data_IF_384436369569
#
_entry.id   IF_384436369569
#
_cell.length_a   1.000
_cell.length_b   1.000
_cell.length_c   1.000
_cell.angle_alpha   90.00
_cell.angle_beta   90.00
_cell.angle_gamma   90.00
#
_symmetry.space_group_name_H-M   'P 1'
#
loop_
_entity.id
_entity.type
_entity.pdbx_description
1 polymer ?
#
# COMPACT_ATOMS: atom_id res chain seq x y z
N UNK A 1 -76.00 -65.42 4.96
CA UNK A 1 -75.15 -66.10 4.01
C UNK A 1 -74.07 -64.74 4.02
N UNK A 2 -72.75 -64.44 4.66
CA UNK A 2 -71.89 -63.82 4.49
C UNK A 2 -70.66 -64.66 3.99
N UNK A 3 -70.01 -63.89 2.75
CA UNK A 3 -69.07 -64.46 2.44
C UNK A 3 -67.82 -63.44 2.45
N UNK A 4 -67.07 -64.14 3.13
CA UNK A 4 -65.64 -63.16 4.01
C UNK A 4 -64.67 -63.72 2.99
N UNK A 5 -63.95 -62.58 2.36
CA UNK A 5 -62.70 -62.47 1.65
C UNK A 5 -61.58 -62.16 2.46
N UNK A 6 -61.08 -62.99 2.34
CA UNK A 6 -59.59 -62.57 3.12
C UNK A 6 -58.55 -62.43 2.05
N UNK A 7 -58.10 -60.92 2.08
CA UNK A 7 -57.06 -60.34 1.41
C UNK A 7 -55.55 -60.58 2.18
N UNK A 8 -54.97 -61.54 1.35
CA UNK A 8 -53.36 -61.45 1.77
C UNK A 8 -52.38 -60.54 1.23
N UNK A 9 -51.87 -59.86 2.22
CA UNK A 9 -51.39 -58.12 2.24
C UNK A 9 -50.14 -58.84 1.88
N UNK A 10 -49.57 -59.04 0.43
CA UNK A 10 -48.25 -59.50 0.57
C UNK A 10 -47.38 -57.79 0.92
N UNK A 11 -46.48 -58.06 1.97
CA UNK A 11 -44.95 -57.02 2.32
C UNK A 11 -44.01 -57.26 1.37
N UNK A 12 -43.85 -56.32 0.37
CA UNK A 12 -43.05 -55.97 -0.53
C UNK A 12 -41.85 -55.01 0.30
N UNK A 13 -40.59 -55.84 1.01
CA UNK A 13 -39.68 -55.43 1.24
C UNK A 13 -38.75 -54.52 0.35
N UNK A 14 -38.85 -53.57 0.32
CA UNK A 14 -38.40 -52.72 0.02
C UNK A 14 -36.94 -52.67 0.12
N UNK A 15 -36.18 -53.41 -0.52
CA UNK A 15 -34.18 -53.20 -0.35
C UNK A 15 -34.18 -51.72 -0.72
N UNK A 16 -33.72 -51.11 0.15
CA UNK A 16 -33.35 -49.07 -0.09
C UNK A 16 -31.85 -49.81 -0.43
N UNK A 17 -31.31 -49.95 -1.81
CA UNK A 17 -29.88 -49.45 -1.81
C UNK A 17 -29.57 -48.33 -1.12
N UNK A 18 -29.30 -47.96 0.03
CA UNK A 18 -28.36 -47.03 -0.01
C UNK A 18 -27.18 -47.26 -0.49
N UNK A 19 -27.59 -46.35 -1.83
CA UNK A 19 -26.04 -45.86 -2.64
C UNK A 19 -25.68 -44.39 -1.32
N UNK A 20 -24.09 -44.96 -1.16
CA UNK A 20 -23.35 -44.31 -0.36
C UNK A 20 -22.98 -43.43 -1.31
N UNK A 21 -23.98 -41.80 -1.89
CA UNK A 21 -23.60 -40.94 -2.77
C UNK A 21 -22.10 -40.44 -2.25
N UNK A 22 -20.43 -41.02 -1.60
CA UNK A 22 -19.65 -41.10 -2.28
C UNK A 22 -19.76 -39.67 -2.64
N UNK A 23 -19.96 -38.48 -1.80
CA UNK A 23 -19.81 -37.38 -2.55
C UNK A 23 -17.96 -36.95 -3.03
N UNK A 24 -17.55 -37.74 -4.73
CA UNK A 24 -16.63 -37.73 -4.69
C UNK A 24 -16.26 -36.27 -4.64
N UNK A 25 -14.96 -36.05 -4.05
CA UNK A 25 -13.79 -35.15 -3.57
C UNK A 25 -13.29 -34.70 -5.11
N UNK A 26 -13.43 -33.97 -5.78
CA UNK A 26 -13.08 -33.14 -7.00
C UNK A 26 -11.60 -33.93 -6.64
N UNK A 27 -11.29 -34.23 -7.73
CA UNK A 27 -9.85 -35.10 -7.98
C UNK A 27 -8.86 -34.11 -8.30
N UNK A 28 -9.21 -32.61 -8.44
CA UNK A 28 -7.94 -31.55 -8.62
C UNK A 28 -6.78 -31.30 -7.29
N UNK A 29 -5.69 -30.68 -7.66
CA UNK A 29 -5.11 -30.18 -6.65
C UNK A 29 -5.44 -28.76 -6.34
N UNK A 30 -6.17 -28.78 -5.20
CA UNK A 30 -5.87 -27.09 -4.89
C UNK A 30 -5.30 -26.38 -5.13
N UNK A 31 -6.15 -24.95 -5.26
CA UNK A 31 -4.77 -23.47 -6.08
C UNK A 31 -4.59 -23.43 -4.93
N UNK A 32 -3.16 -23.68 -4.41
CA UNK A 32 -2.49 -22.92 -2.75
C UNK A 32 -1.68 -21.56 -2.64
N UNK A 33 -1.98 -20.99 -2.47
CA UNK A 33 -1.13 -19.83 -1.82
C UNK A 33 0.33 -19.51 -0.71
N UNK A 34 1.17 -19.28 -1.40
CA UNK A 34 2.27 -19.57 -0.15
C UNK A 34 3.74 -17.96 -0.90
N UNK A 35 4.33 -17.88 -0.23
CA UNK A 35 5.41 -17.29 0.06
C UNK A 35 4.82 -15.31 -0.34
N UNK A 36 4.06 -14.81 0.39
CA UNK A 36 4.08 -13.79 0.51
C UNK A 36 5.38 -12.88 0.19
N UNK A 37 5.91 -12.33 -0.27
CA UNK A 37 6.90 -11.06 0.10
C UNK A 37 6.91 -9.78 -0.07
N UNK A 38 7.15 -8.70 0.18
CA UNK A 38 6.86 -7.61 -0.39
C UNK A 38 8.58 -7.50 -0.55
N UNK A 39 8.66 -6.58 -1.51
CA UNK A 39 9.79 -6.20 -2.70
C UNK A 39 10.87 -5.09 -1.85
N UNK A 40 11.43 -5.56 -1.15
CA UNK A 40 12.14 -4.20 -0.77
C UNK A 40 13.50 -4.08 -1.06
N UNK A 41 13.73 -2.67 -2.17
CA UNK A 41 14.99 -2.51 -2.83
C UNK A 41 15.83 -2.54 -2.83
N UNK A 42 16.63 -2.53 -1.54
CA UNK A 42 17.51 -2.77 -0.60
C UNK A 42 18.41 -4.49 -0.78
N UNK A 43 18.85 -4.76 -1.43
CA UNK A 43 19.86 -5.82 -1.79
C UNK A 43 20.49 -6.94 -0.97
N UNK A 44 19.55 -7.35 0.09
CA UNK A 44 20.00 -8.66 0.73
C UNK A 44 19.20 -9.57 0.30
N UNK A 45 19.47 -10.36 0.12
CA UNK A 45 18.20 -11.90 -0.45
C UNK A 45 17.71 -12.32 1.19
N UNK A 46 18.11 -11.53 2.30
CA UNK A 46 17.72 -11.62 3.61
C UNK A 46 16.44 -11.00 3.99
N UNK A 47 16.36 -9.67 3.34
CA UNK A 47 15.04 -8.46 3.65
C UNK A 47 14.38 -8.71 3.33
N UNK A 48 13.52 -10.20 2.33
CA UNK A 48 12.09 -10.60 1.81
C UNK A 48 11.22 -10.22 2.93
N UNK A 49 10.87 -9.69 3.90
CA UNK A 49 9.83 -9.66 4.95
C UNK A 49 8.73 -10.04 4.54
N UNK A 50 8.69 -11.39 5.27
CA UNK A 50 7.50 -12.33 4.81
C UNK A 50 6.20 -11.49 5.37
N UNK A 51 5.68 -11.14 4.59
CA UNK A 51 4.39 -10.15 4.57
C UNK A 51 3.12 -10.71 5.44
N UNK A 52 2.77 -10.46 6.71
CA UNK A 52 2.11 -11.00 7.85
C UNK A 52 1.05 -10.06 7.50
N UNK A 53 0.05 -9.87 6.60
CA UNK A 53 -0.86 -9.42 5.55
C UNK A 53 -2.14 -10.38 4.89
N UNK A 54 -3.28 -9.79 5.22
CA UNK A 54 -4.51 -10.56 4.40
C UNK A 54 -3.89 -9.57 3.29
N UNK A 55 -4.27 -10.40 2.27
CA UNK A 55 -4.99 -9.40 0.36
C UNK A 55 -6.19 -10.47 0.04
N UNK A 56 -6.49 -9.61 -1.02
CA UNK A 56 -7.64 -9.78 -1.94
C UNK A 56 -6.75 -10.42 -3.19
N UNK A 57 -7.46 -11.53 -3.50
CA UNK A 57 -6.43 -12.22 -4.96
C UNK A 57 -7.79 -12.34 -6.00
N UNK A 58 -7.58 -11.59 -7.32
CA UNK A 58 -7.95 -11.84 -8.43
C UNK A 58 -7.73 -12.72 -9.35
N UNK A 59 -8.44 -13.88 -9.69
CA UNK A 59 -7.61 -15.52 -10.92
C UNK A 59 -8.78 -15.45 -12.02
N UNK A 60 -7.27 -15.18 -12.81
CA UNK A 60 -8.43 -15.75 -14.32
C UNK A 60 -7.48 -17.36 -14.84
N UNK A 61 -8.37 -17.94 -15.74
CA UNK A 61 -8.18 -19.17 -16.00
C UNK A 61 -8.50 -19.25 -17.46
N UNK A 62 -7.79 -19.04 -18.15
CA UNK A 62 -7.67 -19.64 -20.16
C UNK A 62 -7.44 -21.33 -20.15
N UNK A 63 -8.26 -21.70 -20.85
CA UNK A 63 -8.26 -23.09 -21.52
C UNK A 63 -8.96 -23.29 -22.59
N UNK A 64 -8.61 -24.27 -23.33
CA UNK A 64 -9.83 -24.66 -24.83
C UNK A 64 -11.03 -24.38 -24.85
N UNK A 65 -11.85 -24.57 -23.66
CA UNK A 65 -13.54 -23.75 -23.10
C UNK A 65 -13.67 -22.78 -23.04
N UNK A 66 -12.56 -21.86 -23.07
CA UNK A 66 -12.70 -19.94 -22.91
C UNK A 66 -11.90 -19.62 -21.82
N UNK A 67 -12.36 -18.22 -21.29
CA UNK A 67 -11.74 -17.74 -20.27
C UNK A 67 -12.70 -17.57 -19.17
N UNK A 68 -12.24 -17.57 -17.91
CA UNK A 68 -13.11 -16.95 -16.92
C UNK A 68 -12.52 -16.46 -15.36
N UNK A 69 -12.88 -15.72 -15.21
CA UNK A 69 -12.74 -14.86 -13.69
C UNK A 69 -12.73 -16.30 -12.61
N UNK A 70 -11.99 -16.30 -11.58
CA UNK A 70 -12.20 -18.17 -10.83
C UNK A 70 -11.81 -17.28 -9.37
N UNK A 71 -11.12 -16.51 -9.14
CA UNK A 71 -11.31 -15.10 -8.25
C UNK A 71 -11.64 -14.10 -8.24
N UNK A 72 -12.38 -13.33 -7.54
CA UNK A 72 -12.70 -11.93 -7.89
C UNK A 72 -12.82 -11.79 -6.24
N UNK A 73 -11.75 -11.05 -5.95
CA UNK A 73 -11.55 -10.24 -4.30
C UNK A 73 -11.56 -11.11 -3.42
N UNK A 74 -11.06 -12.40 -3.53
CA UNK A 74 -10.87 -13.61 -2.93
C UNK A 74 -9.92 -12.75 -1.55
N UNK A 75 -10.52 -13.07 -0.34
CA UNK A 75 -9.56 -12.63 0.80
C UNK A 75 -8.81 -14.10 0.92
N UNK A 76 -7.71 -14.01 1.14
CA UNK A 76 -6.52 -15.04 1.87
C UNK A 76 -5.52 -14.13 2.92
N UNK A 77 -5.89 -14.92 3.85
CA UNK A 77 -5.30 -15.02 5.00
C UNK A 77 -3.42 -15.10 5.07
N UNK A 78 -2.68 -14.42 6.24
CA UNK A 78 -1.10 -13.93 5.90
C UNK A 78 -0.52 -15.75 5.80
N UNK A 79 -0.96 -16.55 6.07
CA UNK A 79 -0.40 -17.97 5.78
C UNK A 79 -0.87 -18.76 4.91
N UNK A 80 -1.63 -17.95 3.98
CA UNK A 80 -2.01 -18.33 2.62
C UNK A 80 -3.72 -19.36 2.37
N UNK A 81 -4.66 -19.04 3.39
CA UNK A 81 -5.55 -19.62 3.58
C UNK A 81 -6.85 -18.92 3.19
N UNK A 82 -7.54 -19.85 2.54
CA UNK A 82 -8.56 -18.75 2.17
C UNK A 82 -9.96 -19.66 1.96
N UNK A 83 -11.10 -19.14 1.70
CA UNK A 83 -12.58 -20.22 1.71
C UNK A 83 -13.24 -19.52 0.50
N UNK A 84 -14.42 -20.10 -0.34
CA UNK A 84 -14.22 -21.19 -0.36
C UNK A 84 -12.94 -21.72 -0.97
N UNK A 85 -12.39 -22.92 -1.15
CA UNK A 85 -11.02 -23.13 -2.12
C UNK A 85 -11.36 -23.71 -3.42
N UNK A 86 -10.63 -23.08 -4.61
CA UNK A 86 -10.53 -23.26 -5.62
C UNK A 86 -9.74 -24.30 -6.60
N UNK A 87 -9.75 -25.15 -7.64
CA UNK A 87 -8.92 -26.53 -7.77
C UNK A 87 -8.29 -26.07 -8.99
N UNK A 88 -7.01 -26.36 -9.66
CA UNK A 88 -6.41 -26.26 -10.81
C UNK A 88 -6.81 -27.40 -11.79
N UNK A 89 -7.16 -26.71 -13.18
CA UNK A 89 -8.08 -27.09 -14.30
C UNK A 89 -6.32 -27.44 -15.29
N UNK A 90 -6.97 -28.84 -15.61
CA UNK A 90 -5.80 -28.74 -16.58
C UNK A 90 -5.83 -28.58 -17.87
N UNK A 91 -4.61 -28.62 -18.47
CA UNK A 91 -4.12 -27.76 -19.28
C UNK A 91 -4.60 -26.31 -19.67
N UNK A 92 -4.28 -25.79 -18.66
CA UNK A 92 -4.77 -24.65 -18.28
C UNK A 92 -4.21 -23.04 -17.96
N UNK A 93 -3.60 -21.99 -18.67
CA UNK A 93 -2.69 -20.58 -18.20
C UNK A 93 -3.69 -20.05 -17.07
N UNK A 94 -3.35 -19.50 -16.15
CA UNK A 94 -3.28 -18.66 -15.35
C UNK A 94 -2.58 -17.40 -15.27
N UNK A 95 -3.41 -16.39 -15.06
CA UNK A 95 -3.04 -15.31 -14.38
C UNK A 95 -3.60 -15.02 -13.14
N UNK A 96 -2.87 -14.23 -12.10
CA UNK A 96 -3.37 -13.65 -10.70
C UNK A 96 -2.50 -12.42 -10.62
N UNK A 97 -3.70 -11.80 -9.99
CA UNK A 97 -3.69 -10.48 -8.89
C UNK A 97 -3.54 -10.55 -7.74
N UNK A 98 -2.56 -10.15 -7.03
CA UNK A 98 -3.08 -9.81 -5.56
C UNK A 98 -2.32 -8.44 -5.27
N UNK A 99 -3.70 -8.31 -3.80
CA UNK A 99 -3.95 -6.71 -3.60
C UNK A 99 -3.98 -6.65 -2.10
N UNK A 100 -2.93 -5.75 -1.32
CA UNK A 100 -2.70 -5.86 -0.13
C UNK A 100 -2.87 -4.31 0.46
N UNK A 101 -3.29 -4.35 1.63
CA UNK A 101 -3.96 -4.76 2.73
C UNK A 101 -6.05 -5.19 1.94
N UNK A 102 -5.91 -6.08 2.49
CA UNK A 102 -7.71 -6.54 2.39
C UNK A 102 -7.84 -6.42 3.11
N UNK A 103 -8.06 -6.22 4.50
CA UNK A 103 -8.95 -5.65 5.29
C UNK A 103 -8.84 -4.25 6.01
N UNK A 104 -10.04 -3.69 5.98
CA UNK A 104 -9.97 -1.94 6.23
C UNK A 104 -9.76 -1.29 4.71
N UNK A 105 -9.72 -2.02 3.59
CA UNK A 105 -9.30 -1.52 2.40
C UNK A 105 -9.79 -0.13 1.96
N UNK A 106 -9.26 0.94 1.46
CA UNK A 106 -9.56 1.59 1.12
C UNK A 106 -9.28 1.53 -0.53
N UNK A 107 -8.84 0.75 -0.91
CA UNK A 107 -9.41 0.25 -2.38
C UNK A 107 -9.79 -0.19 -2.95
N UNK A 108 -10.38 -0.27 -4.63
CA UNK A 108 -11.30 -1.08 -5.24
C UNK A 108 -10.31 -1.46 -6.58
N UNK A 109 -10.35 -3.08 -7.22
CA UNK A 109 -10.18 -3.33 -8.42
C UNK A 109 -10.73 -3.63 -9.23
N UNK A 110 -11.17 -2.68 -10.48
CA UNK A 110 -12.69 -3.65 -11.09
C UNK A 110 -11.63 -3.65 -12.55
N UNK A 111 -11.74 -5.05 -12.41
CA UNK A 111 -11.33 -6.11 -14.14
C UNK A 111 -12.34 -6.56 -14.35
N UNK A 112 -12.50 -7.38 -15.36
CA UNK A 112 -13.13 -8.50 -16.37
C UNK A 112 -12.06 -9.85 -16.66
N UNK A 113 -10.95 -9.32 -16.30
CA UNK A 113 -9.16 -9.96 -16.43
C UNK A 113 -7.97 -10.22 -15.78
N UNK A 114 -8.21 -10.69 -14.57
CA UNK A 114 -7.05 -10.56 -13.49
C UNK A 114 -5.61 -9.56 -13.90
N UNK A 115 -4.97 -10.13 -15.27
CA UNK A 115 -4.02 -8.92 -15.60
C UNK A 115 -4.51 -7.56 -16.31
N UNK A 116 -5.53 -7.11 -16.57
CA UNK A 116 -6.39 -6.33 -16.98
C UNK A 116 -7.09 -5.35 -16.48
N UNK A 117 -6.88 -4.23 -15.88
CA UNK A 117 -8.10 -3.18 -14.59
C UNK A 117 -7.50 -2.23 -13.92
N UNK A 118 -8.61 -1.87 -13.37
CA UNK A 118 -8.25 -0.11 -12.69
C UNK A 118 -8.69 -0.52 -11.13
N UNK A 119 -7.43 0.24 -10.25
CA UNK A 119 -7.52 0.56 -9.01
C UNK A 119 -7.84 1.45 -9.00
N UNK A 120 -8.66 1.56 -7.98
CA UNK A 120 -8.87 3.39 -7.38
C UNK A 120 -8.45 2.97 -6.00
N UNK A 121 -8.09 4.08 -5.39
CA UNK A 121 -7.83 4.23 -3.78
C UNK A 121 -7.91 5.29 -3.40
N UNK A 122 -8.49 5.29 -2.05
CA UNK A 122 -9.11 7.02 -1.61
C UNK A 122 -8.16 6.94 -0.27
N UNK A 123 -7.05 7.88 -0.56
CA UNK A 123 -6.26 8.28 -0.05
C UNK A 123 -6.54 9.43 1.18
N UNK A 124 -7.69 9.77 1.19
CA UNK A 124 -8.22 11.25 2.16
C UNK A 124 -8.60 10.24 2.96
N UNK A 125 -9.60 8.66 2.64
CA UNK A 125 -9.97 8.47 3.90
C UNK A 125 -8.74 7.28 4.49
N UNK A 126 -7.58 6.88 4.12
CA UNK A 126 -7.19 5.97 4.32
C UNK A 126 -6.15 6.95 5.27
N UNK A 127 -6.40 8.25 5.55
CA UNK A 127 -4.90 9.18 6.42
C UNK A 127 -3.64 9.50 5.68
N UNK A 128 -3.43 9.13 4.37
CA UNK A 128 -1.93 8.28 4.43
C UNK A 128 -1.16 7.79 5.09
N UNK A 129 -1.95 6.88 5.52
CA UNK A 129 -1.50 6.14 7.10
C UNK A 129 -1.43 4.56 6.26
N UNK A 130 -2.64 3.92 5.40
CA UNK A 130 -2.44 2.64 4.68
C UNK A 130 -1.53 3.10 3.79
N UNK A 131 -0.30 1.86 3.33
CA UNK A 131 0.06 1.48 2.40
C UNK A 131 -0.72 0.67 1.24
N UNK A 132 -0.25 0.60 -0.11
CA UNK A 132 -1.44 0.00 -0.80
C UNK A 132 0.18 -1.01 -1.65
N UNK A 133 -0.22 -2.41 -1.83
CA UNK A 133 0.42 -3.41 -2.14
C UNK A 133 0.10 -3.73 -3.44
N UNK A 134 0.52 -4.18 -4.37
CA UNK A 134 0.76 -5.11 -5.80
C UNK A 134 1.08 -6.16 -6.34
N UNK A 135 1.13 -7.01 -6.57
CA UNK A 135 1.46 -8.26 -6.97
C UNK A 135 1.04 -8.91 -8.31
N UNK A 136 1.37 -9.26 -9.12
CA UNK A 136 1.06 -10.25 -10.37
C UNK A 136 2.19 -11.18 -10.74
N UNK A 137 1.25 -12.73 -11.05
CA UNK A 137 1.79 -13.86 -10.82
C UNK A 137 1.10 -14.41 -12.05
N UNK A 138 2.24 -14.86 -12.74
CA UNK A 138 1.85 -15.81 -14.17
C UNK A 138 2.63 -17.39 -14.23
N UNK A 139 1.75 -18.36 -13.22
CA UNK A 139 2.29 -19.44 -12.93
C UNK A 139 2.67 -20.29 -14.40
N UNK A 140 3.33 -21.11 -14.38
CA UNK A 140 3.17 -22.21 -16.07
C UNK A 140 1.75 -23.04 -16.34
N UNK A 141 2.12 -23.30 -17.53
CA UNK A 141 0.61 -23.77 -17.97
C UNK A 141 0.70 -25.04 -17.35
N UNK A 142 -0.44 -25.00 -16.84
CA UNK A 142 -1.10 -26.63 -16.00
C UNK A 142 -0.66 -27.84 -16.92
N UNK A 143 -0.17 -28.93 -16.98
CA UNK A 143 -0.35 -30.08 -16.98
C UNK A 143 -1.48 -31.15 -18.25
N UNK A 144 -1.54 -31.49 -18.75
CA UNK A 144 -3.29 -32.21 -19.52
C UNK A 144 -3.80 -32.91 -17.99
N UNK A 145 -3.04 -33.23 -17.10
CA UNK A 145 -3.15 -34.79 -16.11
C UNK A 145 -2.94 -33.83 -14.45
N UNK A 146 -3.06 -32.75 -14.36
CA UNK A 146 -2.62 -32.17 -12.78
C UNK A 146 -1.83 -33.12 -12.19
N UNK A 147 -0.68 -33.61 -12.86
CA UNK A 147 0.43 -34.78 -12.02
C UNK A 147 1.44 -34.58 -12.46
N UNK A 148 2.34 -34.31 -12.01
CA UNK A 148 2.50 -33.82 -10.45
C UNK A 148 1.46 -32.83 -9.99
N UNK A 149 1.00 -32.54 -8.60
CA UNK A 149 0.28 -31.08 -8.51
C UNK A 149 0.92 -29.90 -8.70
N UNK A 150 0.57 -28.80 -9.08
CA UNK A 150 1.35 -27.54 -9.43
C UNK A 150 1.48 -26.72 -8.03
N UNK A 151 2.64 -26.15 -7.71
CA UNK A 151 2.93 -25.38 -7.46
C UNK A 151 2.23 -24.65 -6.44
N UNK A 152 2.49 -23.92 -5.20
CA UNK A 152 1.87 -23.05 -4.69
C UNK A 152 2.13 -21.58 -5.61
N UNK A 153 0.88 -20.75 -5.68
CA UNK A 153 1.04 -19.41 -6.33
C UNK A 153 1.95 -18.45 -5.19
N UNK A 154 3.23 -18.02 -5.70
CA UNK A 154 3.71 -16.90 -4.52
C UNK A 154 3.89 -15.84 -5.50
N UNK A 155 3.46 -14.66 -4.03
CA UNK A 155 3.57 -13.47 -4.72
C UNK A 155 4.42 -12.50 -4.07
N UNK A 156 5.12 -11.91 -5.34
CA UNK A 156 6.16 -10.59 -4.73
C UNK A 156 5.40 -8.77 -4.93
N UNK A 157 5.28 -8.53 -3.26
CA UNK A 157 4.19 -7.19 -3.35
C UNK A 157 5.47 -6.34 -4.16
N UNK A 158 5.05 -5.22 -5.04
CA UNK A 158 5.47 -4.20 -5.01
C UNK A 158 4.50 -3.04 -4.17
N UNK A 159 4.98 -1.43 -4.18
CA UNK A 159 4.38 -0.58 -3.03
C UNK A 159 3.95 0.16 -4.40
N UNK A 160 2.32 0.67 -4.62
CA UNK A 160 1.74 1.59 -5.34
C UNK A 160 2.21 2.90 -5.17
N UNK A 161 2.09 3.26 -3.84
CA UNK A 161 2.40 4.42 -3.10
C UNK A 161 3.78 5.24 -2.64
N UNK A 162 3.90 6.58 -2.85
CA UNK A 162 5.18 7.10 -2.40
C UNK A 162 4.98 7.24 -0.44
N UNK A 163 5.95 7.24 -0.01
CA UNK A 163 5.99 7.84 1.23
C UNK A 163 7.35 8.87 1.26
N UNK A 164 6.89 9.56 2.23
CA UNK A 164 6.82 11.13 2.49
C UNK A 164 7.64 11.39 3.72
N UNK A 165 8.36 12.10 4.14
CA UNK A 165 8.66 12.77 5.69
C UNK A 165 9.29 13.98 5.35
N UNK A 166 8.85 15.04 6.52
CA UNK A 166 9.94 16.40 6.94
C UNK A 166 10.91 16.51 7.43
N UNK A 167 12.24 16.32 7.05
CA UNK A 167 13.21 16.71 8.06
C UNK A 167 13.53 18.22 7.73
N UNK A 168 13.61 18.94 9.11
CA UNK A 168 13.84 20.45 9.70
C UNK A 168 15.39 20.18 10.37
N UNK A 169 16.23 21.12 10.02
CA UNK A 169 17.43 21.33 10.86
C UNK A 169 17.58 22.31 11.26
N UNK A 170 18.22 23.04 12.58
CA UNK A 170 18.50 24.28 12.78
C UNK A 170 19.87 24.48 12.46
N UNK A 171 20.01 25.65 11.74
CA UNK A 171 21.53 26.30 11.43
C UNK A 171 21.81 27.76 11.72
N UNK A 172 21.11 27.99 12.69
CA UNK A 172 21.61 28.97 13.48
C UNK A 172 22.88 29.24 13.98
N UNK A 173 23.64 29.88 14.44
CA UNK A 173 25.11 29.99 14.50
C UNK A 173 25.11 30.41 16.43
N UNK A 174 24.35 31.12 16.72
CA UNK A 174 24.31 31.10 18.07
C UNK A 174 23.29 29.80 19.15
N UNK A 175 24.52 29.18 19.60
CA UNK A 175 24.47 27.71 20.27
C UNK A 175 22.98 28.17 21.42
N UNK A 176 22.84 28.97 21.64
CA UNK A 176 21.15 29.47 22.58
C UNK A 176 20.04 29.40 21.79
N UNK A 177 20.06 29.26 20.56
CA UNK A 177 18.81 29.05 19.95
C UNK A 177 18.91 28.22 19.12
N UNK A 178 16.68 27.96 19.77
CA UNK A 178 16.29 26.49 19.70
C UNK A 178 14.93 26.76 18.90
N UNK A 179 14.87 25.82 18.27
CA UNK A 179 13.49 26.07 17.75
C UNK A 179 12.55 24.58 17.61
N UNK A 180 10.73 24.94 17.68
CA UNK A 180 9.96 24.29 17.80
C UNK A 180 9.42 23.98 16.30
N UNK A 181 9.18 23.17 15.62
CA UNK A 181 8.41 23.21 14.20
C UNK A 181 7.22 21.79 14.49
N UNK A 182 6.20 22.63 14.37
CA UNK A 182 4.84 22.07 14.47
C UNK A 182 4.07 22.07 13.19
N UNK A 183 3.04 21.82 13.15
CA UNK A 183 1.38 21.80 12.01
C UNK A 183 2.20 21.86 10.93
N UNK A 184 3.27 20.48 10.49
CA UNK A 184 3.53 20.64 9.04
C UNK A 184 2.36 20.05 8.47
N UNK A 185 2.17 20.27 7.36
CA UNK A 185 1.24 18.97 6.49
C UNK A 185 1.26 20.04 4.81
N UNK A 186 0.89 18.63 4.25
CA UNK A 186 0.36 19.16 2.88
C UNK A 186 -0.67 19.56 2.64
N UNK A 187 -1.50 21.11 2.09
CA UNK A 187 -2.26 21.53 2.12
C UNK A 187 -3.30 20.76 0.79
N UNK A 188 -2.62 20.36 -0.04
CA UNK A 188 -3.47 19.83 -1.91
C UNK A 188 -2.77 18.37 -1.87
N UNK A 189 -2.27 17.67 -0.86
CA UNK A 189 -2.17 15.85 -1.48
C UNK A 189 -3.56 15.13 -2.07
N UNK A 190 -3.25 14.61 -2.88
CA UNK A 190 -4.34 13.99 -3.90
C UNK A 190 -5.21 13.11 -2.94
N UNK A 191 -6.51 13.41 -3.10
CA UNK A 191 -7.48 12.55 -2.15
C UNK A 191 -7.94 11.64 -2.71
N UNK A 192 -7.88 11.04 -3.90
CA UNK A 192 -7.99 9.49 -4.41
C UNK A 192 -7.30 9.97 -5.48
N UNK A 193 -6.75 8.42 -5.79
CA UNK A 193 -6.21 8.08 -7.33
C UNK A 193 -7.24 6.82 -7.82
N UNK A 194 -6.62 7.24 -9.25
CA UNK A 194 -6.90 5.51 -10.17
C UNK A 194 -5.69 5.54 -10.95
N UNK A 195 -5.33 4.20 -10.82
CA UNK A 195 -4.25 3.32 -11.94
C UNK A 195 -4.08 2.53 -12.52
N UNK A 196 -4.46 2.17 -13.93
CA UNK A 196 -4.33 1.09 -14.60
C UNK A 196 -3.40 0.11 -14.44
N UNK A 197 -4.19 -1.43 -14.87
CA UNK A 197 -3.33 -2.40 -14.81
C UNK A 197 -3.46 -2.89 -15.97
N UNK A 198 -1.76 -3.33 -17.19
CA UNK A 198 -2.38 -3.49 -18.61
C UNK A 198 -1.10 -5.18 -18.82
N UNK A 199 -1.81 -5.91 -18.58
CA UNK A 199 -0.63 -6.94 -18.93
C UNK A 199 -0.19 -7.17 -17.09
N UNK A 200 -0.61 -7.05 -16.50
CA UNK A 200 -0.13 -7.50 -14.94
C UNK A 200 0.97 -6.55 -14.66
N UNK A 201 1.11 -5.25 -15.56
CA UNK A 201 1.89 -4.28 -15.12
C UNK A 201 1.21 -3.04 -15.05
N UNK A 202 1.43 -2.06 -13.64
CA UNK A 202 0.97 -1.21 -13.09
C UNK A 202 1.07 0.08 -13.77
N UNK A 203 0.20 0.77 -14.25
CA UNK A 203 0.83 2.39 -15.15
C UNK A 203 1.29 3.21 -14.18
N UNK A 204 1.43 4.52 -14.25
CA UNK A 204 1.21 5.80 -13.66
C UNK A 204 -0.29 6.00 -13.09
N UNK A 205 -0.28 6.56 -11.63
CA UNK A 205 -1.50 7.15 -11.25
C UNK A 205 -1.62 8.40 -11.76
N UNK A 206 -3.14 8.42 -11.42
CA UNK A 206 -4.09 9.79 -12.22
C UNK A 206 -4.83 10.24 -10.75
N UNK A 207 -4.29 11.46 -10.16
CA UNK A 207 -4.43 11.33 -8.65
C UNK A 207 -5.66 12.32 -9.58
N UNK A 208 -6.68 12.52 -7.91
CA UNK A 208 -8.04 13.19 -8.17
C UNK A 208 -8.39 14.24 -7.04
N UNK A 209 -8.91 15.55 -6.71
CA UNK A 209 -8.83 16.04 -5.73
C UNK A 209 -8.08 16.48 -4.83
N UNK A 210 -8.24 17.27 -3.57
CA UNK A 210 -7.21 17.55 -2.63
C UNK A 210 -7.87 17.77 -1.10
N UNK A 211 -6.94 16.98 -0.43
CA UNK A 211 -6.88 17.31 1.32
C UNK A 211 -5.76 17.27 1.52
N UNK A 212 -6.06 17.46 3.08
CA UNK A 212 -4.91 18.14 3.82
C UNK A 212 -4.18 16.95 4.81
N UNK A 213 -3.33 16.55 4.64
CA UNK A 213 -2.49 15.96 5.54
C UNK A 213 -1.30 15.92 6.59
N UNK A 214 -1.59 16.27 7.74
CA UNK A 214 -0.81 16.56 8.16
C UNK A 214 0.63 15.30 8.69
N UNK A 215 1.79 16.19 9.28
CA UNK A 215 2.82 15.21 9.63
C UNK A 215 3.50 15.04 10.84
N UNK A 216 2.47 15.57 11.64
CA UNK A 216 3.22 15.69 13.35
C UNK A 216 1.84 16.19 14.10
N UNK A 217 2.55 17.12 15.18
CA UNK A 217 1.25 17.38 16.15
C UNK A 217 1.20 19.19 15.54
N UNK A 218 -0.12 19.41 15.51
CA UNK A 218 -0.59 20.86 15.55
C UNK A 218 -0.65 22.12 16.42
N UNK A 219 0.45 21.49 17.57
CA UNK A 219 0.73 22.58 18.28
C UNK A 219 1.98 22.08 19.31
N UNK A 220 2.84 23.09 19.25
CA UNK A 220 4.27 23.54 19.92
C UNK A 220 4.76 22.52 21.15
N UNK A 221 3.15 22.03 21.90
CA UNK A 221 3.49 21.41 23.35
C UNK A 221 3.58 20.33 23.69
N UNK A 222 4.15 19.47 22.45
CA UNK A 222 4.14 18.06 21.97
C UNK A 222 5.34 17.57 21.39
N UNK A 223 5.72 18.40 20.72
CA UNK A 223 7.39 18.75 20.30
C UNK A 223 8.42 18.63 20.83
N UNK A 224 9.35 17.90 20.21
CA UNK A 224 10.72 18.12 21.05
C UNK A 224 10.73 19.43 19.85
N UNK A 225 12.65 19.99 21.00
CA UNK A 225 13.19 21.01 20.77
C UNK A 225 14.03 20.85 19.51
N UNK A 226 14.17 21.54 18.70
CA UNK A 226 15.33 21.51 17.86
C UNK A 226 16.49 22.31 18.34
N UNK A 227 17.63 21.78 19.23
CA UNK A 227 18.83 22.65 19.80
C UNK A 227 19.49 22.80 18.20
N UNK A 228 20.30 23.75 18.76
CA UNK A 228 21.50 24.37 17.33
C UNK A 228 22.28 22.98 16.57
N UNK A 229 22.07 23.13 15.45
CA UNK A 229 23.18 21.97 14.69
C UNK A 229 21.94 21.00 15.20
N UNK A 230 21.05 20.45 15.30
CA UNK A 230 19.63 19.29 15.37
C UNK A 230 19.34 19.01 14.39
N UNK A 231 18.39 18.25 14.42
CA UNK A 231 17.22 17.99 13.33
C UNK A 231 16.10 17.44 13.88
N UNK A 232 14.96 17.43 13.57
CA UNK A 232 13.67 17.26 13.49
C UNK A 232 12.97 16.52 12.20
N UNK A 233 12.53 14.87 12.71
CA UNK A 233 12.29 14.36 11.48
C UNK A 233 10.68 14.27 11.74
N UNK A 234 9.70 14.59 10.79
CA UNK A 234 8.21 14.09 10.90
C UNK A 234 8.33 12.51 10.94
N UNK A 235 6.83 11.99 11.65
CA UNK A 235 6.49 10.63 10.49
C UNK A 235 6.11 10.83 9.48
N UNK A 236 5.94 9.52 8.63
CA UNK A 236 6.16 8.97 7.34
C UNK A 236 4.85 8.74 7.04
N UNK A 237 4.26 9.42 5.97
CA UNK A 237 2.75 8.77 5.46
C UNK A 237 2.86 8.61 3.87
N UNK A 238 1.90 7.84 3.57
CA UNK A 238 1.67 7.38 1.97
C UNK A 238 1.05 8.07 1.29
N UNK A 239 1.57 8.72 0.33
CA UNK A 239 0.80 9.81 -0.63
C UNK A 239 0.62 8.92 -2.03
N UNK A 240 -0.35 9.26 -2.73
CA UNK A 240 -0.98 8.94 -3.83
C UNK A 240 0.79 9.75 -5.12
N UNK A 241 1.38 8.87 -5.62
CA UNK A 241 2.22 9.52 -7.00
C UNK A 241 2.09 10.44 -7.68
N UNK A 242 1.75 11.35 -7.68
CA UNK A 242 1.10 12.34 -9.17
C UNK A 242 2.30 13.39 -9.17
N UNK A 243 2.61 13.65 -9.98
CA UNK A 243 3.67 14.89 -10.17
C UNK A 243 2.59 16.61 -10.08
N UNK A 244 3.06 17.04 -8.72
CA UNK A 244 2.32 18.57 -9.10
C UNK A 244 3.04 19.56 -8.15
N UNK A 245 2.80 20.67 -7.93
CA UNK A 245 2.94 21.78 -7.05
C UNK A 245 2.59 21.31 -5.55
N UNK A 246 3.59 21.16 -4.37
CA UNK A 246 2.94 20.86 -3.31
C UNK A 246 2.94 21.83 -2.29
N UNK A 247 1.83 22.38 -1.37
CA UNK A 247 1.57 23.58 -0.80
C UNK A 247 1.50 23.29 0.44
N UNK A 248 3.12 23.48 1.16
CA UNK A 248 3.51 22.64 2.57
C UNK A 248 3.38 23.81 3.43
N UNK A 249 2.61 23.84 4.70
CA UNK A 249 2.20 24.67 5.78
C UNK A 249 3.37 24.40 7.19
N UNK A 250 3.63 25.30 7.85
CA UNK A 250 4.09 24.78 8.79
C UNK A 250 4.53 26.03 10.00
N UNK A 251 4.68 25.83 11.23
CA UNK A 251 5.15 26.81 12.25
C UNK A 251 6.37 26.65 13.21
N UNK A 252 7.32 27.63 13.28
CA UNK A 252 8.65 27.81 13.64
C UNK A 252 8.48 28.94 14.84
N UNK A 253 8.27 28.00 16.27
CA UNK A 253 8.57 28.97 17.23
C UNK A 253 10.28 29.25 17.08
N UNK A 254 10.61 29.80 18.11
CA UNK A 254 12.16 30.26 18.16
C UNK A 254 12.40 30.65 19.46
N UNK A 255 13.13 29.82 20.40
CA UNK A 255 13.20 30.40 21.78
C UNK A 255 15.65 30.44 21.68
N UNK A 256 15.42 31.67 22.98
CA UNK A 256 16.58 31.94 23.27
C UNK A 256 16.97 31.55 24.77
N UNK A 257 17.41 30.87 25.15
CA UNK A 257 17.91 30.02 26.27
C UNK A 257 16.85 29.79 26.79
N UNK A 258 16.03 29.07 26.54
CA UNK A 258 14.47 28.50 27.18
C UNK A 258 13.12 30.20 27.24
N UNK A 259 13.82 30.92 26.55
CA UNK A 259 12.45 31.88 26.48
C UNK A 259 11.80 31.85 25.27
N UNK A 260 10.87 32.04 24.93
CA UNK A 260 10.11 31.80 23.42
C UNK A 260 10.07 33.37 23.27
N UNK A 261 10.74 33.53 22.02
CA UNK A 261 11.12 35.16 21.44
C UNK A 261 9.75 35.38 20.12
N UNK A 262 9.61 34.40 19.52
CA UNK A 262 8.58 34.69 18.46
C UNK A 262 7.90 33.52 17.86
N UNK A 263 6.65 33.45 16.94
CA UNK A 263 6.08 32.19 15.96
C UNK A 263 5.96 32.66 14.79
N UNK A 264 6.53 31.97 13.92
CA UNK A 264 6.38 32.02 12.79
C UNK A 264 5.34 31.01 11.97
N UNK A 265 5.00 31.80 10.58
CA UNK A 265 4.04 30.67 9.84
C UNK A 265 4.77 30.39 8.35
N UNK A 266 4.86 29.53 7.64
CA UNK A 266 5.38 29.53 6.53
C UNK A 266 4.52 28.81 5.57
N UNK A 267 4.39 29.20 4.28
CA UNK A 267 3.63 28.31 3.46
C UNK A 267 4.37 28.28 1.81
N UNK A 268 4.88 27.41 1.84
CA UNK A 268 5.88 27.17 0.98
C UNK A 268 5.68 26.25 -0.30
N UNK A 269 5.48 26.49 -1.48
CA UNK A 269 5.17 25.70 -3.35
C UNK A 269 6.42 24.84 -3.26
N UNK A 270 6.11 24.26 -3.37
CA UNK A 270 7.53 22.96 -4.06
C UNK A 270 6.74 22.01 -4.68
N UNK A 271 7.48 21.99 -5.92
CA UNK A 271 7.30 20.89 -6.96
C UNK A 271 8.14 19.30 -6.35
N UNK A 272 7.78 19.00 -6.28
CA UNK A 272 7.90 17.12 -5.85
C UNK A 272 7.33 16.35 -7.17
N UNK A 273 8.56 15.32 -7.84
CA UNK A 273 8.07 14.10 -8.59
C UNK A 273 7.84 12.65 -8.01
N UNK A 274 6.90 12.45 -7.08
CA UNK A 274 7.09 11.33 -6.69
C UNK A 274 6.37 10.13 -7.30
N UNK A 275 7.27 9.44 -7.09
CA UNK A 275 6.94 7.92 -7.81
C UNK A 275 6.71 6.91 -6.78
N UNK A 276 5.89 5.93 -7.31
CA UNK A 276 5.60 4.79 -6.60
C UNK A 276 6.76 3.70 -5.88
N UNK A 277 6.33 3.31 -4.59
CA UNK A 277 7.91 2.60 -3.93
C UNK A 277 8.76 3.41 -4.13
N UNK A 278 8.95 4.62 -3.95
CA UNK A 278 10.07 5.48 -3.42
C UNK A 278 9.41 6.26 -1.56
N UNK A 279 10.74 6.62 -0.97
CA UNK A 279 10.37 6.98 -0.26
C UNK A 279 11.48 8.40 -0.11
N UNK A 280 10.68 9.47 0.33
CA UNK A 280 11.10 11.00 0.64
C UNK A 280 11.67 11.32 1.67
N UNK A 281 12.79 11.66 2.27
CA UNK A 281 12.60 13.28 2.85
C UNK A 281 12.94 14.24 2.10
N UNK A 282 11.54 15.16 3.10
CA UNK A 282 12.06 17.00 2.61
C UNK A 282 12.15 17.25 3.60
N UNK A 283 14.04 17.81 3.35
CA UNK A 283 14.77 18.41 3.94
C UNK A 283 14.57 20.08 3.74
N UNK A 284 14.68 20.76 4.83
CA UNK A 284 14.75 22.23 5.00
C UNK A 284 15.47 22.49 6.30
N UNK A 285 16.94 23.94 6.19
CA UNK A 285 17.70 24.44 6.94
C UNK A 285 16.81 25.68 7.24
N UNK A 286 16.67 25.77 8.39
CA UNK A 286 16.13 27.03 9.20
C UNK A 286 17.39 27.56 9.73
N UNK A 287 17.00 28.91 9.44
CA UNK A 287 18.47 29.77 9.77
C UNK A 287 17.71 31.36 10.05
N UNK A 288 18.66 32.13 10.55
CA UNK A 288 18.20 33.39 10.96
C UNK A 288 17.66 34.49 9.71
N UNK A 289 18.46 34.04 8.63
CA UNK A 289 18.04 34.90 6.93
C UNK A 289 16.54 34.45 6.49
N UNK A 290 16.51 33.20 7.20
CA UNK A 290 14.87 32.95 6.30
C UNK A 290 13.90 32.26 7.20
N UNK A 291 14.30 32.32 8.41
CA UNK A 291 12.81 31.93 9.67
C UNK A 291 12.19 32.64 9.68
N UNK A 292 12.23 34.18 9.86
CA UNK A 292 11.29 35.23 9.66
C UNK A 292 10.74 35.38 8.01
N UNK A 293 9.68 35.11 7.84
CA UNK A 293 9.20 35.33 6.45
C UNK A 293 8.59 36.74 6.09
N UNK A 294 8.92 38.04 7.24
CA UNK A 294 9.03 39.62 6.81
C UNK A 294 10.28 39.79 6.28
N UNK A 295 11.30 39.32 6.65
CA UNK A 295 12.76 40.31 6.96
C UNK A 295 13.69 38.81 6.52
N UNK A 296 13.19 37.84 5.32
CA UNK A 296 14.01 36.56 5.08
C UNK A 296 14.49 37.41 3.80
N UNK A 297 15.65 37.23 3.42
CA UNK A 297 16.75 37.36 2.63
C UNK A 297 16.76 36.21 1.45
N UNK A 298 16.52 34.79 1.67
CA UNK A 298 16.63 33.62 1.56
C UNK A 298 14.73 32.82 1.26
N UNK A 299 14.39 32.37 0.74
CA UNK A 299 13.12 31.78 0.99
C UNK A 299 13.66 30.54 1.81
N UNK A 300 13.09 29.16 2.78
CA UNK A 300 13.09 28.43 2.76
C UNK A 300 12.71 27.33 1.59
N UNK A 301 13.34 26.51 1.06
CA UNK A 301 13.48 25.39 0.45
C UNK A 301 13.43 24.39 0.49
N UNK A 302 12.99 23.21 0.05
CA UNK A 302 12.83 21.57 0.70
C UNK A 302 13.53 21.07 -0.47
N UNK A 303 14.69 20.44 -0.36
CA UNK A 303 15.74 19.78 -1.21
C UNK A 303 14.52 17.79 -0.93
N UNK A 304 14.89 17.82 -2.07
CA UNK A 304 14.04 16.16 -2.43
C UNK A 304 14.96 15.34 -2.10
N UNK A 305 15.15 14.01 -1.06
CA UNK A 305 15.83 13.16 -1.31
C UNK A 305 15.49 11.98 -1.64
N UNK A 306 15.48 11.65 -3.10
CA UNK A 306 14.28 10.72 -3.76
C UNK A 306 15.17 8.92 -3.37
N UNK A 307 14.36 8.23 -2.39
CA UNK A 307 15.09 6.69 -2.00
C UNK A 307 14.68 5.81 -2.80
N UNK A 308 15.42 5.47 -3.96
CA UNK A 308 15.25 3.41 -4.37
C UNK A 308 14.72 2.42 -3.27
N UNK A 309 13.14 2.24 -3.77
CA UNK A 309 12.84 1.57 -2.44
C UNK A 309 12.14 2.20 -0.96
N UNK A 310 11.66 1.79 -0.35
CA UNK A 310 11.52 2.16 1.28
C UNK A 310 12.59 2.37 2.28
N UNK A 311 14.31 2.42 1.73
CA UNK A 311 14.93 3.03 2.29
C UNK A 311 15.24 4.70 2.40
N UNK A 312 15.31 4.98 3.81
CA UNK A 312 15.44 5.88 3.75
C UNK A 312 17.32 6.27 3.22
N UNK A 313 17.15 7.53 2.25
CA UNK A 313 18.55 7.95 2.06
C UNK A 313 18.45 9.17 3.32
N UNK A 314 19.32 9.32 4.04
CA UNK A 314 19.63 11.18 4.16
C UNK A 314 20.94 11.40 3.18
N UNK A 315 20.37 12.58 2.93
CA UNK A 315 21.30 13.20 1.72
C UNK A 315 21.77 14.60 3.00
N UNK A 316 22.94 14.81 2.55
CA UNK A 316 23.49 16.00 3.47
C UNK A 316 22.64 17.23 3.46
N UNK A 317 22.04 17.73 3.69
CA UNK A 317 21.57 19.17 3.89
C UNK A 317 22.52 20.12 3.21
N UNK A 318 21.78 20.60 1.47
CA UNK A 318 23.03 21.41 1.06
C UNK A 318 23.06 22.96 2.12
N UNK A 319 24.26 23.16 2.56
CA UNK A 319 23.85 24.63 3.31
C UNK A 319 23.70 25.84 2.07
N UNK A 320 22.42 26.41 2.24
CA UNK A 320 22.56 27.76 1.76
C UNK A 320 23.91 28.57 1.90
N UNK A 321 24.64 29.04 1.29
CA UNK A 321 26.25 29.69 1.72
C UNK A 321 25.74 31.15 2.48
N UNK A 322 26.47 30.42 4.09
CA UNK A 322 25.88 32.00 4.66
C UNK A 322 27.25 33.09 4.27
N UNK A 323 26.95 34.18 3.40
CA UNK A 323 26.95 35.29 2.83
C UNK A 323 27.02 36.37 3.44
#
# INVERSE_FOLDING_TARGET
MKKLFIAILGVAAFAACSQDVTLETPKGAVIGFDNVFVENSTRAAADLTKGNFDFGVYGTVANASGNGLIFTNQPVAADGTYSPVQYWIADAQYDFVAIAPYTNAKWAYTTTDAKNGTIKFNNAEAQGEQDLLFAYTKPAKTHATITPAPAKVGFTFGHLLSKVAFTFKNIFTDGNISLNVYGVQINNAAAEGTLQVVDGATQSWTGTGDYVRAFGPATADTVAEIANNGTLTTEHFYLIPVQREYNVSFKVDIYQAGVKLDTYTHNITTTINLEKGKSYSLSANLAPNNVNPNSQLFPIEFQVDAVTGWTQATQDIVSVPNN
#
